data_IF_985223487995
#
_entry.id   IF_985223487995
#
_cell.length_a   1.000
_cell.length_b   1.000
_cell.length_c   1.000
_cell.angle_alpha   90.00
_cell.angle_beta   90.00
_cell.angle_gamma   90.00
#
_symmetry.space_group_name_H-M   'P 1'
#
loop_
_entity.id
_entity.type
_entity.pdbx_description
1 polymer ?
#
# COMPACT_ATOMS: atom_id res chain seq x y z
N UNK A 1 3.40 9.52 -20.95
CA UNK A 1 2.84 8.29 -19.73
C UNK A 1 2.57 8.17 -18.81
N UNK A 2 1.35 7.55 -18.63
CA UNK A 2 0.44 7.41 -17.30
C UNK A 2 0.72 6.40 -16.44
N UNK A 3 1.00 6.60 -15.24
CA UNK A 3 1.03 5.48 -14.14
C UNK A 3 -0.43 5.35 -13.68
N UNK A 4 -0.31 4.09 -13.29
CA UNK A 4 -2.00 3.48 -12.88
C UNK A 4 -1.46 3.21 -10.86
N UNK A 5 -0.95 4.17 -10.19
CA UNK A 5 -0.73 4.20 -8.79
C UNK A 5 -2.37 4.57 -8.44
N UNK A 6 -3.00 3.22 -8.52
CA UNK A 6 -4.78 3.36 -9.00
C UNK A 6 -5.63 3.78 -7.36
N UNK A 7 -4.67 3.64 -6.37
CA UNK A 7 -5.85 3.72 -5.01
C UNK A 7 -5.32 5.72 -4.81
N UNK A 8 -4.55 6.51 -5.35
CA UNK A 8 -4.55 8.04 -5.49
C UNK A 8 -6.27 8.52 -6.51
N UNK A 9 -6.23 7.87 -6.97
CA UNK A 9 -7.92 8.02 -7.38
C UNK A 9 -9.13 7.56 -6.61
N UNK A 10 -8.94 6.53 -5.72
CA UNK A 10 -9.67 6.60 -4.61
C UNK A 10 -11.01 7.17 -4.26
N UNK A 11 -11.78 7.22 -3.80
CA UNK A 11 -13.01 7.72 -3.16
C UNK A 11 -12.14 8.60 -1.96
N UNK A 12 -12.23 7.57 -1.02
CA UNK A 12 -10.59 7.87 0.46
C UNK A 12 -9.83 9.16 -0.02
N UNK A 13 -9.08 8.84 -0.90
CA UNK A 13 -7.99 9.67 -1.18
C UNK A 13 -8.41 10.93 -1.74
N UNK A 14 -9.59 10.99 -2.80
CA UNK A 14 -10.26 12.07 -3.56
C UNK A 14 -10.74 12.79 -1.96
N UNK A 15 -11.50 12.28 -1.08
CA UNK A 15 -11.91 13.03 0.49
C UNK A 15 -10.62 13.63 1.00
N UNK A 16 -9.35 12.71 1.14
CA UNK A 16 -8.63 12.70 1.82
C UNK A 16 -7.30 13.96 1.40
N UNK A 17 -7.48 14.22 -0.10
CA UNK A 17 -7.27 15.94 -0.40
C UNK A 17 -8.06 17.09 0.02
N UNK A 18 -9.34 16.97 -0.25
CA UNK A 18 -10.26 17.65 0.10
C UNK A 18 -9.73 18.24 1.75
N UNK A 19 -9.86 17.28 2.86
CA UNK A 19 -9.16 17.57 4.30
C UNK A 19 -7.91 18.12 4.12
N UNK A 20 -6.96 17.88 3.70
CA UNK A 20 -5.62 18.35 3.72
C UNK A 20 -5.57 19.91 3.18
N UNK A 21 -6.30 20.05 1.77
CA UNK A 21 -6.27 21.69 0.85
C UNK A 21 -6.80 22.13 2.61
N UNK A 22 -8.26 21.61 3.08
CA UNK A 22 -9.18 22.65 3.79
C UNK A 22 -7.91 22.73 4.96
N UNK A 23 -7.05 22.20 5.26
CA UNK A 23 -6.08 21.87 6.16
C UNK A 23 -6.65 21.86 7.71
N UNK A 24 -7.99 20.71 7.74
CA UNK A 24 -8.82 20.56 9.15
C UNK A 24 -7.51 19.67 10.16
N UNK A 25 -6.41 18.66 9.22
CA UNK A 25 -5.56 17.86 10.33
C UNK A 25 -4.56 19.13 10.55
N UNK A 26 -3.88 20.25 10.21
CA UNK A 26 -3.67 20.92 10.50
C UNK A 26 -2.12 20.03 10.00
N UNK A 27 -1.14 20.46 10.38
CA UNK A 27 0.34 20.14 10.28
C UNK A 27 0.33 18.62 9.77
N UNK A 28 0.61 17.28 9.08
CA UNK A 28 0.98 16.50 9.53
C UNK A 28 2.04 16.21 10.57
N UNK A 29 2.01 15.39 11.38
CA UNK A 29 2.72 14.74 12.78
C UNK A 29 3.53 13.47 12.53
N UNK A 30 2.36 12.36 12.20
CA UNK A 30 2.30 11.06 12.31
C UNK A 30 1.84 10.44 11.57
N UNK A 31 1.75 8.92 11.23
CA UNK A 31 1.06 8.32 10.28
C UNK A 31 0.91 6.56 10.77
N UNK A 32 0.49 5.76 10.72
CA UNK A 32 0.18 4.32 10.34
C UNK A 32 -0.62 3.98 9.13
N UNK A 33 -0.06 2.80 9.20
CA UNK A 33 -1.18 2.06 7.88
C UNK A 33 -0.65 0.64 7.95
N UNK A 34 -1.46 -0.18 7.09
CA UNK A 34 -0.71 -1.46 6.58
C UNK A 34 -1.69 -1.73 5.25
N UNK A 35 -1.19 -3.08 5.04
CA UNK A 35 -1.54 -3.96 4.22
C UNK A 35 -1.78 -4.97 4.09
N UNK A 36 -2.87 -5.85 4.39
CA UNK A 36 -3.16 -7.26 5.30
C UNK A 36 -3.99 -7.53 4.28
N UNK A 37 -3.12 -8.69 3.04
CA UNK A 37 -4.20 -9.31 2.41
C UNK A 37 -4.55 -10.54 2.82
N UNK A 38 -5.86 -11.14 2.04
CA UNK A 38 -6.22 -12.41 2.26
C UNK A 38 -4.92 -13.77 2.28
N UNK A 39 -5.32 -15.24 2.53
CA UNK A 39 -4.32 -15.52 1.99
C UNK A 39 -5.04 -16.75 0.88
N UNK A 40 -5.59 -16.09 -0.04
CA UNK A 40 -5.75 -16.48 -1.23
C UNK A 40 -4.96 -15.36 -2.03
N UNK A 41 -4.97 -14.03 -1.47
CA UNK A 41 -4.00 -13.48 -2.28
C UNK A 41 -2.70 -13.23 -1.84
N UNK A 42 -2.20 -13.79 -0.93
CA UNK A 42 -0.76 -14.45 -0.14
C UNK A 42 -0.08 -15.45 -0.90
N UNK A 43 -1.40 -16.12 -1.34
CA UNK A 43 -0.99 -17.36 -1.81
C UNK A 43 -0.60 -17.53 -3.36
N UNK A 44 -1.34 -16.52 -4.18
CA UNK A 44 -1.01 -15.96 -5.39
C UNK A 44 0.52 -15.36 -5.88
N UNK A 45 0.57 -14.71 -4.80
CA UNK A 45 1.76 -14.17 -5.10
C UNK A 45 2.88 -15.23 -4.56
N UNK A 46 3.12 -16.25 -4.08
CA UNK A 46 3.85 -17.36 -3.54
C UNK A 46 4.07 -18.26 -4.71
N UNK A 47 3.23 -18.23 -5.20
CA UNK A 47 3.02 -19.14 -6.74
C UNK A 47 3.26 -18.79 -7.92
N UNK A 48 2.98 -17.29 -8.36
CA UNK A 48 3.02 -16.65 -9.53
C UNK A 48 4.63 -16.85 -9.61
N UNK A 49 4.70 -15.71 -11.19
CA UNK A 49 5.88 -15.15 -11.37
C UNK A 49 6.65 -14.26 -9.94
N UNK A 50 5.50 -13.64 -9.32
CA UNK A 50 5.77 -12.78 -8.83
C UNK A 50 6.50 -13.24 -7.23
N UNK A 51 6.48 -14.29 -7.01
CA UNK A 51 7.44 -15.23 -5.87
C UNK A 51 8.85 -14.78 -5.76
N UNK A 52 9.74 -14.53 -7.20
CA UNK A 52 11.23 -14.89 -7.50
C UNK A 52 11.11 -13.50 -7.74
N UNK A 53 11.82 -12.74 -7.18
CA UNK A 53 12.35 -11.20 -6.63
C UNK A 53 13.16 -10.75 -7.67
N UNK A 54 14.19 -11.64 -8.82
CA UNK A 54 14.68 -11.18 -10.09
C UNK A 54 14.19 -10.91 -10.84
N UNK A 55 12.23 -11.31 -10.84
CA UNK A 55 11.54 -10.47 -11.62
C UNK A 55 10.10 -9.42 -11.01
N UNK A 56 10.00 -9.30 -10.29
CA UNK A 56 8.83 -8.80 -8.76
C UNK A 56 10.05 -7.65 -8.71
N UNK A 57 11.20 -7.43 -8.20
CA UNK A 57 11.56 -6.71 -7.43
C UNK A 57 11.17 -6.95 -5.97
N UNK A 58 10.96 -8.05 -5.64
CA UNK A 58 10.06 -8.10 -4.22
C UNK A 58 8.74 -7.24 -4.04
N UNK A 59 7.97 -7.81 -3.09
CA UNK A 59 6.81 -7.87 -2.65
C UNK A 59 6.64 -6.00 -2.05
N UNK A 60 7.58 -6.06 -1.73
CA UNK A 60 7.45 -3.70 -1.09
C UNK A 60 7.18 -3.11 -2.79
N UNK A 61 8.25 -3.73 -3.27
CA UNK A 61 8.42 -3.01 -4.68
C UNK A 61 6.89 -3.45 -5.24
N UNK A 62 6.56 -4.69 -5.60
CA UNK A 62 5.22 -5.51 -6.44
C UNK A 62 4.46 -4.79 -6.21
N UNK A 63 4.06 -4.97 -5.04
CA UNK A 63 2.44 -4.50 -4.23
C UNK A 63 2.18 -3.00 -3.27
N UNK A 64 3.65 -3.13 -2.16
CA UNK A 64 3.12 -1.84 -1.30
C UNK A 64 4.06 -0.66 -2.22
N UNK A 65 3.99 -0.90 -3.29
CA UNK A 65 4.46 0.94 -4.10
C UNK A 65 3.60 1.64 -4.04
N UNK A 66 2.36 0.72 -4.31
CA UNK A 66 0.71 1.84 -4.02
C UNK A 66 0.64 2.40 -2.62
N UNK A 67 1.10 1.86 -1.72
CA UNK A 67 0.84 2.42 -0.48
C UNK A 67 1.75 3.47 0.06
N UNK A 68 2.71 2.61 -0.04
CA UNK A 68 4.34 4.25 -0.18
C UNK A 68 3.98 5.29 -1.25
N UNK A 69 3.82 5.11 -2.25
CA UNK A 69 2.96 6.23 -2.86
C UNK A 69 2.01 6.92 -2.26
N UNK A 70 0.95 6.26 -1.83
CA UNK A 70 -0.53 7.26 -1.48
C UNK A 70 0.17 7.91 0.18
N UNK A 71 1.08 7.56 0.98
CA UNK A 71 1.17 8.25 1.82
C UNK A 71 2.37 8.98 1.74
N UNK A 72 3.33 8.79 0.86
CA UNK A 72 4.42 9.66 0.60
C UNK A 72 3.15 11.30 0.13
N UNK A 73 2.47 10.80 -0.59
CA UNK A 73 1.49 11.86 -1.08
C UNK A 73 0.80 12.80 0.04
N UNK A 74 0.22 12.27 1.03
CA UNK A 74 -0.12 12.79 2.38
C UNK A 74 1.02 13.32 3.06
N UNK A 75 1.74 12.95 3.19
CA UNK A 75 2.98 14.10 3.75
C UNK A 75 3.36 14.97 2.99
N UNK A 76 3.58 14.90 1.73
CA UNK A 76 3.68 16.15 0.41
C UNK A 76 4.83 15.68 0.75
N UNK A 77 5.72 14.80 1.21
CA UNK A 77 7.48 15.14 0.97
C UNK A 77 7.91 13.89 1.01
N UNK A 78 9.61 13.19 0.64
CA UNK A 78 10.22 12.47 0.38
C UNK A 78 10.40 12.13 1.63
N UNK A 79 10.69 10.66 2.12
CA UNK A 79 10.99 9.99 3.36
C UNK A 79 13.10 10.66 3.24
N UNK A 80 13.58 10.59 4.20
CA UNK A 80 14.92 10.83 4.50
C UNK A 80 15.51 9.69 5.10
N UNK A 81 14.96 8.69 6.02
CA UNK A 81 15.38 7.57 6.39
C UNK A 81 14.63 6.06 6.38
N UNK A 82 14.53 5.47 6.22
CA UNK A 82 14.03 4.45 6.43
C UNK A 82 14.83 3.20 7.19
N UNK A 83 14.07 2.20 8.31
CA UNK A 83 14.09 0.93 8.89
C UNK A 83 13.13 0.04 8.63
N UNK A 84 13.95 -1.75 8.30
CA UNK A 84 12.65 -2.30 8.30
C UNK A 84 12.97 -3.50 8.70
N UNK A 85 12.05 -4.90 9.04
CA UNK A 85 12.41 -5.89 9.25
C UNK A 85 11.34 -6.43 8.81
N UNK A 86 11.51 -7.43 8.67
CA UNK A 86 10.85 -8.73 7.84
C UNK A 86 11.22 -9.89 7.63
N UNK A 87 10.63 -11.11 6.68
CA UNK A 87 10.88 -12.30 6.26
C UNK A 87 9.84 -13.07 6.23
N UNK A 88 10.13 -14.74 5.91
CA UNK A 88 8.95 -15.67 5.61
C UNK A 88 8.92 -16.49 6.29
N UNK A 89 7.43 -16.38 7.03
CA UNK A 89 7.34 -17.60 8.17
C UNK A 89 5.73 -17.83 8.43
N UNK A 90 4.87 -17.58 7.57
CA UNK A 90 3.64 -18.22 7.51
C UNK A 90 3.71 -19.23 6.08
N UNK A 91 4.21 -18.76 4.60
CA UNK A 91 4.17 -19.43 3.40
C UNK A 91 5.29 -20.68 3.99
N UNK A 92 5.52 -21.10 4.89
CA UNK A 92 6.69 -22.53 5.04
C UNK A 92 6.26 -24.16 5.06
N UNK A 93 6.98 -24.90 5.15
CA UNK A 93 6.52 -26.23 4.67
C UNK A 93 6.05 -26.57 6.08
N UNK A 94 6.58 -26.51 7.36
CA UNK A 94 6.15 -26.51 8.60
C UNK A 94 4.50 -25.84 9.03
N UNK A 95 4.08 -24.52 8.44
CA UNK A 95 2.63 -24.11 8.46
C UNK A 95 1.92 -24.60 7.66
N UNK A 96 2.23 -25.37 6.41
CA UNK A 96 1.09 -26.35 5.52
C UNK A 96 -0.17 -26.55 6.19
N UNK A 97 -1.45 -26.41 6.18
CA UNK A 97 -2.65 -26.90 6.62
C UNK A 97 -2.48 -28.27 6.42
N UNK A 98 -2.92 -29.12 7.35
CA UNK A 98 -2.94 -30.97 7.22
C UNK A 98 -3.95 -31.19 5.91
N UNK A 99 -3.27 -32.10 4.97
CA UNK A 99 -4.02 -32.77 4.09
C UNK A 99 -4.12 -31.37 2.50
N UNK A 100 -4.91 -31.60 1.71
CA UNK A 100 -5.04 -31.49 0.62
C UNK A 100 -6.37 -30.06 0.64
N UNK A 101 -6.50 -29.29 1.83
CA UNK A 101 -7.30 -28.79 2.42
C UNK A 101 -6.76 -26.73 2.03
N UNK A 102 -5.78 -26.47 1.71
CA UNK A 102 -5.79 -25.38 1.22
C UNK A 102 -6.33 -24.59 0.13
N UNK A 103 -7.03 -25.50 -0.87
CA UNK A 103 -7.56 -25.36 -2.22
C UNK A 103 -8.86 -24.25 -1.78
N UNK A 104 -10.15 -24.51 -0.50
CA UNK A 104 -10.67 -23.44 0.02
C UNK A 104 -10.72 -22.30 0.05
N UNK A 105 -9.16 -21.88 0.88
CA UNK A 105 -8.67 -20.83 1.09
C UNK A 105 -7.60 -19.83 0.56
N UNK A 106 -7.10 -20.94 -0.18
CA UNK A 106 -5.92 -20.23 -0.97
C UNK A 106 -6.37 -20.45 -2.29
N UNK A 107 -7.38 -20.73 -2.51
CA UNK A 107 -7.78 -20.76 -3.84
C UNK A 107 -7.01 -20.30 -5.26
N UNK A 108 -5.92 -21.17 -5.48
CA UNK A 108 -5.22 -21.24 -6.19
C UNK A 108 -5.41 -21.12 -7.71
N UNK A 109 -6.12 -20.21 -8.64
CA UNK A 109 -5.45 -19.19 -9.78
C UNK A 109 -4.32 -19.77 -10.43
N UNK A 110 -4.15 -20.72 -11.66
CA UNK A 110 -2.88 -20.79 -12.13
C UNK A 110 -2.85 -19.80 -12.95
N UNK A 111 -1.52 -19.64 -12.77
CA UNK A 111 -0.47 -18.54 -13.76
C UNK A 111 -0.51 -18.94 -14.96
N UNK A 112 -0.39 -18.33 -16.21
CA UNK A 112 0.03 -18.77 -17.06
C UNK A 112 1.11 -18.72 -17.38
N UNK A 113 2.46 -18.63 -16.46
CA UNK A 113 3.40 -18.64 -16.60
C UNK A 113 4.66 -18.51 -15.16
N UNK A 114 5.51 -19.59 -15.55
CA UNK A 114 6.14 -19.95 -14.25
C UNK A 114 5.32 -20.37 -12.97
N UNK A 115 4.41 -21.14 -12.54
CA UNK A 115 3.63 -21.09 -11.47
C UNK A 115 4.39 -22.23 -11.01
N UNK A 116 4.28 -22.24 -9.33
CA UNK A 116 4.16 -23.26 -8.25
C UNK A 116 3.20 -23.70 -7.76
N UNK A 117 3.02 -25.07 -7.84
CA UNK A 117 1.95 -26.28 -7.12
C UNK A 117 1.25 -25.44 -5.98
N UNK A 118 2.49 -25.55 -5.07
CA UNK A 118 1.68 -25.10 -3.65
C UNK A 118 2.20 -23.87 -3.28
N UNK A 119 1.55 -23.05 -2.26
CA UNK A 119 2.17 -21.87 -1.94
C UNK A 119 3.50 -22.21 -0.91
N UNK A 120 3.47 -23.00 0.22
CA UNK A 120 4.41 -23.34 1.49
C UNK A 120 5.40 -23.96 1.11
N UNK A 121 5.26 -24.99 -0.22
CA UNK A 121 6.85 -25.53 -0.59
C UNK A 121 6.91 -25.03 -1.94
N UNK A 122 6.49 -23.75 -2.00
CA UNK A 122 7.33 -22.97 -3.64
C UNK A 122 8.71 -22.53 -2.90
N UNK A 123 9.55 -22.36 -4.43
CA UNK A 123 10.73 -21.70 -4.72
C UNK A 123 10.62 -20.42 -4.29
N UNK A 124 9.86 -19.74 -4.12
CA UNK A 124 9.36 -18.25 -3.75
C UNK A 124 10.65 -17.85 -2.81
N UNK A 125 10.89 -16.75 -3.20
CA UNK A 125 12.50 -15.74 -2.08
C UNK A 125 12.04 -14.49 -1.61
N UNK A 126 10.50 -13.90 -1.72
CA UNK A 126 9.97 -13.09 -1.30
C UNK A 126 9.64 -12.91 -0.15
N UNK A 127 9.20 -12.13 0.83
CA UNK A 127 8.84 -12.01 2.35
C UNK A 127 7.49 -12.57 1.87
N UNK A 128 6.63 -12.98 3.30
CA UNK A 128 5.78 -12.96 3.46
C UNK A 128 4.58 -11.74 4.78
N UNK A 129 5.85 -11.20 5.76
CA UNK A 129 5.59 -10.07 6.55
C UNK A 129 6.64 -8.94 6.42
N UNK A 130 6.37 -8.20 6.51
CA UNK A 130 7.28 -7.02 6.71
C UNK A 130 6.58 -5.98 7.20
N UNK A 131 7.59 -4.94 8.53
CA UNK A 131 7.41 -3.85 9.38
C UNK A 131 8.15 -2.93 8.56
N UNK A 132 7.98 -1.71 8.55
CA UNK A 132 8.82 -0.58 7.73
C UNK A 132 8.63 0.65 9.18
N UNK A 133 9.79 1.38 9.06
CA UNK A 133 9.73 2.81 9.50
C UNK A 133 10.04 3.78 8.89
N UNK A 134 9.55 4.79 8.57
CA UNK A 134 10.16 5.64 7.55
C UNK A 134 10.19 7.51 8.31
N UNK A 135 10.55 8.17 7.86
CA UNK A 135 11.17 9.31 8.75
C UNK A 135 11.21 10.09 7.82
N UNK A 136 10.44 11.41 7.26
CA UNK A 136 10.41 12.67 6.75
C UNK A 136 10.61 13.36 7.16
N UNK A 137 11.30 14.90 6.32
CA UNK A 137 11.27 16.63 6.81
C UNK A 137 10.83 16.43 8.20
N UNK A 138 11.36 17.54 9.14
CA UNK A 138 9.87 18.18 9.88
C UNK A 138 9.99 16.97 11.17
N UNK A 139 10.65 15.86 11.51
CA UNK A 139 10.49 14.84 12.27
C UNK A 139 9.07 13.63 12.14
N UNK A 140 8.42 14.20 10.47
CA UNK A 140 7.00 13.39 10.79
C UNK A 140 7.37 12.46 10.46
N UNK A 141 6.79 10.71 11.08
CA UNK A 141 6.90 9.44 11.65
C UNK A 141 5.59 8.73 10.22
N UNK A 142 6.24 7.61 9.73
CA UNK A 142 5.45 6.76 9.02
C UNK A 142 5.49 5.33 9.69
N UNK A 143 4.64 4.23 10.47
CA UNK A 143 4.90 3.02 10.24
C UNK A 143 3.88 2.34 9.90
N UNK A 144 4.44 1.43 9.03
CA UNK A 144 3.93 0.41 7.53
C UNK A 144 3.91 -1.04 8.17
N UNK A 145 2.80 -1.89 8.10
CA UNK A 145 3.55 -3.18 8.09
C UNK A 145 2.17 -3.96 7.00
N UNK A 146 2.75 -5.02 6.46
CA UNK A 146 2.56 -5.83 5.63
C UNK A 146 2.50 -7.01 5.79
N UNK A 147 1.17 -8.04 5.68
CA UNK A 147 1.44 -9.22 5.95
C UNK A 147 0.44 -10.30 4.65
N UNK A 148 1.03 -11.35 4.06
CA UNK A 148 0.50 -11.97 2.91
C UNK A 148 -1.11 -13.27 3.32
N UNK A 149 -0.60 -13.50 4.84
CA UNK A 149 -1.69 -14.33 5.29
C UNK A 149 -2.50 -14.01 7.02
N UNK A 150 -3.52 -12.90 6.41
CA UNK A 150 -4.24 -12.25 6.91
C UNK A 150 -5.48 -13.03 6.77
N UNK A 151 -6.52 -13.43 8.22
CA UNK A 151 -7.34 -14.14 7.70
C UNK A 151 -8.72 -13.25 7.21
N UNK A 152 -8.43 -11.82 8.03
CA UNK A 152 -9.57 -10.68 7.68
C UNK A 152 -8.82 -9.28 6.81
N UNK A 153 -8.79 -9.36 5.88
CA UNK A 153 -8.06 -8.62 4.92
C UNK A 153 -8.25 -7.31 5.21
N UNK A 154 -7.10 -6.20 5.57
CA UNK A 154 -7.32 -5.14 5.75
C UNK A 154 -6.49 -3.92 5.31
N UNK A 155 -6.91 -2.65 4.59
CA UNK A 155 -5.72 -1.88 4.74
C UNK A 155 -6.54 -0.30 5.45
N UNK A 156 -5.99 -0.54 6.43
CA UNK A 156 -6.29 0.68 6.88
C UNK A 156 -4.90 1.57 7.46
N UNK A 157 -5.67 2.80 7.55
CA UNK A 157 -4.71 3.97 7.51
C UNK A 157 -4.85 4.74 9.50
N UNK A 158 -4.27 5.51 9.69
CA UNK A 158 -4.33 6.91 10.85
C UNK A 158 -3.29 8.02 10.35
N UNK A 159 -4.05 8.67 10.22
CA UNK A 159 -3.40 10.22 9.82
C UNK A 159 -3.08 10.89 11.15
N UNK A 160 -2.36 11.68 11.95
CA UNK A 160 -2.42 12.31 13.25
C UNK A 160 -1.58 13.44 12.76
N UNK A 161 -2.55 14.84 12.90
CA UNK A 161 -1.98 16.21 12.61
C UNK A 161 -2.11 16.99 13.44
N UNK A 162 -1.48 18.06 13.71
CA UNK A 162 -1.61 19.15 14.78
C UNK A 162 -2.87 19.74 15.52
N UNK A 163 -4.05 19.17 14.28
CA UNK A 163 -5.25 19.79 14.68
C UNK A 163 -6.75 18.78 14.54
N UNK A 164 -6.30 17.53 13.60
CA UNK A 164 -6.93 16.98 14.05
C UNK A 164 -6.36 15.27 13.65
N UNK A 165 -7.32 14.61 13.45
CA UNK A 165 -7.16 13.26 13.17
C UNK A 165 -7.97 12.14 12.36
N UNK A 166 -7.71 11.64 10.84
CA UNK A 166 -7.95 10.93 10.02
C UNK A 166 -7.19 9.50 10.38
N UNK A 167 -8.93 8.84 10.28
CA UNK A 167 -8.77 7.08 10.25
C UNK A 167 -9.53 6.89 9.29
N UNK A 168 -8.83 5.52 8.64
CA UNK A 168 -10.23 4.68 7.78
C UNK A 168 -9.38 3.57 7.08
N UNK A 169 -9.87 2.78 6.74
CA UNK A 169 -10.21 1.24 5.94
C UNK A 169 -10.87 1.39 4.40
N UNK A 170 -9.86 1.37 3.19
CA UNK A 170 -10.57 1.21 2.11
C UNK A 170 -10.87 -0.19 1.99
N UNK A 171 -10.66 -1.27 2.38
CA UNK A 171 -11.53 -2.60 2.35
C UNK A 171 -12.68 -1.94 3.31
N UNK A 172 -12.50 -1.94 4.52
CA UNK A 172 -14.20 -1.58 4.73
C UNK A 172 -15.10 -0.68 4.60
N UNK A 173 -14.70 0.83 3.90
CA UNK A 173 -15.30 1.82 3.73
C UNK A 173 -15.23 3.18 4.32
N UNK A 174 -14.67 2.68 5.46
CA UNK A 174 -14.78 4.23 6.34
C UNK A 174 -13.78 5.38 6.60
N UNK A 175 -14.06 6.33 6.51
CA UNK A 175 -13.17 7.45 6.80
C UNK A 175 -13.90 8.58 7.71
N UNK A 176 -13.23 8.11 8.97
CA UNK A 176 -12.93 9.50 9.85
C UNK A 176 -12.50 10.58 10.30
N UNK A 177 -13.52 11.95 10.51
CA UNK A 177 -12.38 12.62 10.82
C UNK A 177 -12.38 13.28 12.38
N UNK A 178 -11.25 13.14 13.56
CA UNK A 178 -11.74 13.67 14.43
C UNK A 178 -11.08 14.94 14.64
N UNK A 179 -11.98 15.92 15.68
CA UNK A 179 -11.02 17.52 16.22
C UNK A 179 -9.69 17.15 17.37
N UNK A 180 -8.51 17.55 17.20
CA UNK A 180 -7.31 16.69 17.94
C UNK A 180 -7.97 17.46 19.60
N UNK A 181 -8.89 18.69 19.57
CA UNK A 181 -8.68 19.51 20.93
C UNK A 181 -10.02 18.91 21.81
N UNK A 182 -11.11 18.46 21.11
CA UNK A 182 -12.65 18.47 21.43
C UNK A 182 -12.82 16.97 21.54
N UNK A 183 -11.70 16.10 20.78
CA UNK A 183 -12.17 14.60 20.29
C UNK A 183 -13.29 14.68 19.96
N UNK A 184 -14.26 15.62 19.40
CA UNK A 184 -15.41 15.24 18.64
C UNK A 184 -15.09 15.20 17.54
N UNK A 185 -15.85 13.90 16.65
CA UNK A 185 -16.03 13.54 15.37
C UNK A 185 -16.53 14.57 14.72
N UNK A 186 -15.92 15.28 13.58
CA UNK A 186 -15.81 16.37 12.52
C UNK A 186 -17.05 15.52 11.34
N UNK A 187 -16.52 14.92 10.60
CA UNK A 187 -16.69 13.96 9.71
C UNK A 187 -16.85 12.53 10.37
N UNK A 188 -17.54 12.08 8.86
CA UNK A 188 -18.19 10.58 9.15
C UNK A 188 -18.34 9.72 7.63
N UNK A 189 -17.56 9.28 7.17
CA UNK A 189 -17.72 8.76 5.68
C UNK A 189 -18.34 7.15 5.83
N UNK A 190 -18.72 7.06 5.03
CA UNK A 190 -19.27 5.28 4.89
C UNK A 190 -19.11 5.35 3.02
N UNK A 191 -17.79 4.82 2.57
CA UNK A 191 -17.52 4.66 0.95
C UNK A 191 -17.97 2.76 0.86
N UNK A 192 -18.27 2.46 2.06
CA UNK A 192 -18.37 0.66 1.33
C UNK A 192 -19.95 0.36 0.23
N UNK A 193 -18.68 -0.62 -0.01
CA UNK A 193 -19.54 -1.13 -1.02
C UNK A 193 -20.87 -2.19 -0.81
N UNK A 194 -21.82 -2.13 -1.37
CA UNK A 194 -23.36 -3.26 -0.93
C UNK A 194 -22.66 -4.56 -1.34
N UNK A 195 -22.09 -5.46 -0.65
CA UNK A 195 -21.67 -6.79 -1.24
C UNK A 195 -21.74 -7.31 0.03
N UNK A 196 -22.43 -9.06 -0.74
CA UNK A 196 -22.51 -9.68 0.67
C UNK A 196 -21.69 -10.40 1.37
N UNK A 197 -21.65 -10.18 3.20
CA UNK A 197 -20.49 -10.82 3.78
C UNK A 197 -19.46 -12.26 3.00
N UNK A 198 -18.84 -11.58 2.86
CA UNK A 198 -17.97 -13.23 2.52
C UNK A 198 -18.20 -13.76 0.88
N UNK A 199 -18.87 -12.13 0.02
CA UNK A 199 -19.08 -12.80 -1.31
C UNK A 199 -17.76 -12.85 -2.47
N UNK A 200 -16.59 -12.12 -2.28
CA UNK A 200 -15.17 -11.47 -2.65
C UNK A 200 -15.45 -10.84 -3.42
N UNK A 201 -16.85 -9.78 -3.46
CA UNK A 201 -17.23 -8.96 -4.71
C UNK A 201 -17.21 -8.13 -4.43
N UNK A 202 -15.76 -7.38 -3.83
CA UNK A 202 -15.04 -6.10 -4.48
C UNK A 202 -15.09 -5.39 -5.55
N UNK A 203 -15.00 -4.86 -5.60
CA UNK A 203 -14.99 -3.82 -6.60
C UNK A 203 -13.37 -3.75 -6.74
N UNK A 204 -12.90 -4.23 -7.82
CA UNK A 204 -11.47 -3.64 -8.41
C UNK A 204 -10.78 -2.79 -7.52
N UNK A 205 -10.04 -2.66 -6.39
CA UNK A 205 -9.11 -1.56 -5.89
C UNK A 205 -10.64 -0.51 -5.09
N UNK A 206 -11.66 -1.17 -4.66
CA UNK A 206 -11.78 -0.66 -3.82
C UNK A 206 -13.06 0.47 -4.93
N UNK A 207 -13.00 0.17 -6.59
CA UNK A 207 -13.87 0.90 -7.05
C UNK A 207 -12.80 2.05 -7.62
N UNK A 208 -11.50 2.19 -7.10
CA UNK A 208 -10.58 3.15 -7.84
C UNK A 208 -10.08 3.12 -9.65
N UNK A 209 -10.48 1.65 -10.12
CA UNK A 209 -10.31 1.25 -11.44
C UNK A 209 -11.27 2.10 -12.44
N UNK A 210 -12.26 2.60 -11.68
CA UNK A 210 -13.11 3.07 -12.79
C UNK A 210 -12.64 4.73 -12.44
N UNK A 211 -12.56 5.00 -11.42
CA UNK A 211 -12.45 6.72 -11.07
C UNK A 211 -10.87 6.78 -11.77
N UNK A 212 -9.90 6.09 -11.96
CA UNK A 212 -9.01 6.00 -12.89
C UNK A 212 -8.89 6.22 -14.63
N UNK A 213 -9.87 5.48 -15.05
CA UNK A 213 -10.39 5.50 -16.57
C UNK A 213 -11.24 6.76 -16.30
N UNK A 214 -12.02 7.08 -15.40
CA UNK A 214 -12.87 8.59 -15.92
C UNK A 214 -11.82 9.69 -16.01
N UNK A 215 -10.68 9.77 -15.04
CA UNK A 215 -9.71 11.16 -14.76
C UNK A 215 -8.76 10.70 -15.97
N UNK A 216 -8.05 9.64 -16.73
CA UNK A 216 -7.78 10.06 -17.65
C UNK A 216 -8.59 10.27 -18.87
N UNK A 217 -9.40 9.50 -19.08
CA UNK A 217 -10.36 9.90 -20.35
C UNK A 217 -10.52 11.46 -20.25
N UNK A 218 -10.74 12.34 -19.24
CA UNK A 218 -11.09 13.34 -18.71
C UNK A 218 -9.75 14.41 -18.77
N UNK A 219 -8.80 13.83 -18.81
CA UNK A 219 -7.19 14.09 -19.19
C UNK A 219 -7.06 14.34 -20.53
N UNK A 220 -7.06 13.30 -21.39
CA UNK A 220 -6.82 13.32 -22.82
C UNK A 220 -8.03 13.95 -23.29
N UNK A 221 -9.13 14.88 -23.46
CA UNK A 221 -9.96 15.72 -23.32
C UNK A 221 -9.55 16.92 -22.97
N UNK A 222 -8.76 16.94 -22.43
CA UNK A 222 -8.13 18.48 -22.15
C UNK A 222 -8.80 19.30 -20.47
N UNK A 223 -10.01 18.39 -20.10
CA UNK A 223 -11.13 18.27 -19.25
C UNK A 223 -10.26 19.00 -17.55
N UNK A 224 -9.97 17.86 -18.04
CA UNK A 224 -8.54 18.09 -16.54
C UNK A 224 -7.02 18.32 -16.81
N UNK A 225 -6.77 18.74 -16.62
CA UNK A 225 -5.28 19.76 -16.36
C UNK A 225 -3.88 18.95 -16.13
N UNK A 226 -3.68 17.67 -14.96
CA UNK A 226 -3.28 16.99 -14.66
C UNK A 226 -3.59 15.73 -14.05
N UNK A 227 -3.12 14.63 -14.16
CA UNK A 227 -3.42 13.33 -13.50
C UNK A 227 -2.67 13.44 -11.70
N UNK A 228 -3.44 12.77 -10.83
CA UNK A 228 -2.90 13.03 -9.63
C UNK A 228 -1.84 12.34 -9.50
N UNK A 229 -0.97 10.98 -10.42
CA UNK A 229 0.34 10.88 -10.09
C UNK A 229 1.30 10.99 -11.53
N UNK A 230 2.32 10.90 -11.33
CA UNK A 230 3.32 11.57 -12.57
C UNK A 230 4.03 10.53 -12.26
N UNK A 231 5.17 10.31 -13.56
CA UNK A 231 6.41 9.71 -13.78
C UNK A 231 7.23 9.85 -12.08
N UNK A 232 7.81 10.73 -11.89
CA UNK A 232 8.20 11.41 -10.38
C UNK A 232 7.68 10.85 -9.36
N UNK A 233 6.73 11.30 -8.92
CA UNK A 233 6.18 10.01 -7.58
C UNK A 233 6.39 8.97 -7.77
N UNK A 234 5.82 8.29 -8.81
CA UNK A 234 5.87 6.53 -9.40
C UNK A 234 7.22 6.17 -8.88
N UNK A 235 8.34 6.81 -9.56
CA UNK A 235 9.75 6.36 -9.25
C UNK A 235 10.31 6.54 -7.87
N UNK A 236 9.58 8.07 -7.30
CA UNK A 236 10.14 8.00 -5.69
C UNK A 236 9.62 7.00 -4.92
N UNK A 237 7.98 6.26 -5.35
CA UNK A 237 7.22 4.95 -4.03
C UNK A 237 8.13 4.04 -4.81
N UNK A 238 8.45 3.71 -5.90
CA UNK A 238 9.56 2.70 -6.01
C UNK A 238 10.72 2.37 -5.55
N UNK A 239 11.71 3.84 -5.41
CA UNK A 239 12.90 3.68 -4.90
C UNK A 239 12.98 3.55 -3.24
N UNK A 240 11.58 4.10 -2.58
CA UNK A 240 11.30 4.20 -0.89
C UNK A 240 11.18 2.43 -0.89
N UNK A 241 10.13 1.89 -1.92
CA UNK A 241 9.98 0.37 -1.70
C UNK A 241 11.29 -0.30 -1.66
N UNK A 242 12.26 0.08 -2.47
CA UNK A 242 13.46 -0.75 -2.91
C UNK A 242 14.38 -0.94 -1.44
N UNK A 243 14.15 0.54 -1.03
CA UNK A 243 15.26 1.22 0.17
C UNK A 243 14.83 0.16 1.63
N UNK A 244 13.49 -0.09 1.53
CA UNK A 244 12.63 -0.62 2.94
C UNK A 244 13.44 -2.74 2.77
N UNK A 245 13.70 -3.01 2.08
CA UNK A 245 13.68 -4.11 1.47
C UNK A 245 15.48 -4.30 1.71
N UNK A 246 16.53 -3.38 1.00
CA UNK A 246 17.63 -2.99 1.58
C UNK A 246 18.15 -3.10 2.96
N UNK A 247 17.07 -2.31 3.80
CA UNK A 247 16.82 -2.07 4.92
C UNK A 247 17.01 -3.36 5.61
N UNK A 248 16.03 -4.06 5.37
CA UNK A 248 15.56 -5.30 6.06
C UNK A 248 16.96 -6.09 5.85
N UNK A 249 17.54 -6.45 4.26
CA UNK A 249 18.27 -7.57 4.25
C UNK A 249 19.55 -7.04 4.79
N UNK A 250 19.98 -5.48 5.19
CA UNK A 250 21.18 -5.26 6.15
C UNK A 250 21.06 -4.86 7.26
N UNK A 251 19.72 -5.02 8.22
CA UNK A 251 19.74 -4.67 9.02
C UNK A 251 20.24 -3.49 9.44
N UNK A 252 20.16 -2.14 8.55
CA UNK A 252 20.72 -1.47 8.69
C UNK A 252 19.59 -0.23 8.34
N UNK A 253 19.28 1.08 8.86
CA UNK A 253 18.72 2.23 8.41
C UNK A 253 19.72 2.94 7.46
N UNK A 254 18.73 2.74 5.89
CA UNK A 254 19.18 3.37 4.65
C UNK A 254 19.17 4.70 5.15
N UNK A 255 19.79 5.86 4.70
CA UNK A 255 19.71 7.21 4.45
C UNK A 255 19.36 7.21 2.71
N UNK A 256 18.53 8.15 2.70
CA UNK A 256 18.04 8.29 1.52
C UNK A 256 18.40 9.30 0.66
N UNK A 257 19.57 10.83 1.02
CA UNK A 257 19.91 11.70 0.68
C UNK A 257 20.45 11.48 -0.75
N UNK A 258 21.21 10.36 -0.62
CA UNK A 258 22.23 9.82 -2.13
C UNK A 258 20.95 9.77 -3.07
N UNK A 259 20.34 9.21 -3.00
CA UNK A 259 19.18 8.60 -3.69
C UNK A 259 18.21 9.30 -3.96
N UNK A 260 18.30 10.66 -3.12
CA UNK A 260 17.09 11.68 -3.68
C UNK A 260 18.17 12.56 -4.24
N UNK A 261 19.50 12.88 -4.15
CA UNK A 261 20.24 12.98 -5.05
C UNK A 261 20.26 13.51 -6.37
N UNK A 262 20.82 12.13 -6.53
CA UNK A 262 20.63 11.41 -8.04
C UNK A 262 19.71 11.52 -9.03
N UNK A 263 18.24 11.22 -8.13
CA UNK A 263 17.19 11.44 -8.34
C UNK A 263 17.40 12.90 -9.15
N UNK A 264 17.37 13.46 -8.35
CA UNK A 264 16.93 15.17 -8.73
C UNK A 264 18.01 15.56 -9.78
N UNK A 265 19.08 14.97 -10.15
CA UNK A 265 19.87 15.04 -11.22
C UNK A 265 19.90 14.82 -12.10
N UNK A 266 18.76 13.83 -12.80
CA UNK A 266 17.60 13.60 -13.41
C UNK A 266 16.71 14.14 -14.38
N UNK A 267 16.35 15.01 -13.39
CA UNK A 267 15.45 16.30 -13.42
C UNK A 267 15.59 17.41 -13.54
#
# INVERSE_FOLDING_TARGET
LIFCLVLRYSVHMREMRRILEAGTLGRITSLEANEHIAPYHGSFFMRDWRRLEKYSGGFMLEKCCHDIDLYNSIVGERPTRVVSFGGRNNFIPSEAPPGNKHDDVYQIKKSYWESADDPFTSDADIIDHQNALLEYPNNVSFSFHTSLNVPDEQRRFCIIGSRGMAEGDFGRGGLRITDARTGKCLEDHDFSFPTEPGSGNYPSHYGADKLMCEDIVSFLRGDLKSLPVGPKEAIVAGLVAMAIDESMASGQVVDMAETWHELDALY
#
